data_IF_798385763317
#
_entry.id   IF_798385763317
#
_cell.length_a   1.000
_cell.length_b   1.000
_cell.length_c   1.000
_cell.angle_alpha   90.00
_cell.angle_beta   90.00
_cell.angle_gamma   90.00
#
_symmetry.space_group_name_H-M   'P 1'
#
loop_
_entity.id
_entity.type
_entity.pdbx_description
1 polymer ?
#
# COMPACT_ATOMS: atom_id res chain seq x y z
N UNK A 1 12.35 -37.48 -1.03
CA UNK A 1 11.99 -36.03 -2.03
C UNK A 1 12.72 -34.75 -1.85
N UNK A 2 13.14 -34.23 -3.00
CA UNK A 2 13.92 -33.31 -2.20
C UNK A 2 13.31 -32.33 -3.26
N UNK A 3 12.90 -30.99 -2.12
CA UNK A 3 12.31 -29.95 -2.67
C UNK A 3 12.75 -28.74 -2.67
N UNK A 4 12.76 -27.85 -3.87
CA UNK A 4 13.23 -26.46 -3.72
C UNK A 4 12.38 -25.37 -3.66
N UNK A 5 12.70 -24.31 -3.43
CA UNK A 5 12.46 -23.29 -2.91
C UNK A 5 13.21 -21.89 -4.22
N UNK A 6 13.16 -21.47 -4.86
CA UNK A 6 13.91 -20.43 -5.97
C UNK A 6 13.15 -19.14 -4.92
N UNK A 7 14.20 -18.16 -4.99
CA UNK A 7 14.60 -17.07 -4.48
C UNK A 7 15.18 -16.02 -5.10
N UNK A 8 14.34 -15.05 -5.07
CA UNK A 8 14.62 -13.44 -5.89
C UNK A 8 14.92 -12.29 -4.65
N UNK A 9 15.79 -11.70 -4.98
CA UNK A 9 15.95 -10.20 -3.90
C UNK A 9 14.90 -9.28 -3.43
N UNK A 10 14.44 -9.18 -2.41
CA UNK A 10 13.19 -8.40 -2.22
C UNK A 10 11.95 -8.83 -2.44
N UNK A 11 11.99 -10.52 -2.51
CA UNK A 11 10.74 -10.96 -3.07
C UNK A 11 9.66 -11.18 -2.04
N UNK A 12 8.65 -10.95 -2.60
CA UNK A 12 7.22 -11.28 -2.16
C UNK A 12 6.46 -12.23 -2.19
N UNK A 13 5.85 -12.97 -1.23
CA UNK A 13 5.19 -14.08 -1.94
C UNK A 13 3.86 -14.45 -1.99
N UNK A 14 3.22 -14.46 -3.08
CA UNK A 14 1.75 -14.77 -3.19
C UNK A 14 0.60 -16.01 -3.36
N UNK A 15 1.65 -17.22 -3.46
CA UNK A 15 1.09 -18.21 -3.48
C UNK A 15 0.15 -18.51 -2.04
N UNK A 16 -0.68 -19.36 -2.24
CA UNK A 16 -1.84 -19.66 -1.50
C UNK A 16 -1.09 -21.12 -1.06
N UNK A 17 -1.64 -21.61 0.78
CA UNK A 17 -0.84 -22.94 1.12
C UNK A 17 -1.79 -24.01 0.03
N UNK A 18 0.13 -24.78 -0.02
CA UNK A 18 -0.11 -25.99 -0.73
C UNK A 18 0.05 -25.74 -2.16
N UNK A 19 -0.23 -24.58 -2.66
CA UNK A 19 0.25 -24.07 -3.95
C UNK A 19 1.76 -24.32 -4.59
N UNK A 20 2.69 -24.06 -5.21
CA UNK A 20 3.64 -23.94 -5.62
C UNK A 20 4.40 -22.36 -4.97
N UNK A 21 5.49 -22.60 -4.16
CA UNK A 21 5.99 -21.70 -3.44
C UNK A 21 6.74 -20.75 -4.35
N UNK A 22 6.28 -19.88 -5.38
CA UNK A 22 7.24 -19.04 -6.01
C UNK A 22 7.16 -17.82 -6.04
N UNK A 23 8.97 -17.07 -5.46
CA UNK A 23 8.48 -15.67 -5.29
C UNK A 23 8.32 -14.73 -6.46
N UNK A 24 7.98 -13.61 -6.04
CA UNK A 24 7.54 -12.37 -6.77
C UNK A 24 8.00 -11.02 -6.36
N UNK A 25 7.90 -10.41 -7.50
CA UNK A 25 8.26 -8.74 -6.51
C UNK A 25 7.38 -8.15 -7.18
N UNK A 26 6.66 -7.16 -6.15
CA UNK A 26 5.77 -6.28 -6.43
C UNK A 26 5.96 -4.87 -6.41
N UNK A 27 5.68 -3.72 -6.89
CA UNK A 27 5.58 -2.32 -7.16
C UNK A 27 4.73 -1.57 -7.10
N UNK A 28 4.66 0.01 -6.87
CA UNK A 28 3.36 0.39 -6.66
C UNK A 28 3.69 1.58 -8.52
N UNK A 29 3.06 1.55 -9.10
CA UNK A 29 2.70 2.75 -10.49
C UNK A 29 1.03 3.58 -10.03
N UNK A 30 1.79 4.58 -10.35
CA UNK A 30 0.71 5.44 -10.29
C UNK A 30 -0.12 5.84 -12.22
N UNK A 31 -1.71 6.19 -12.03
CA UNK A 31 -2.07 5.70 -12.52
C UNK A 31 -2.95 6.52 -13.19
N UNK A 32 -3.95 7.02 -14.21
CA UNK A 32 -4.81 7.85 -14.12
C UNK A 32 -5.88 7.53 -13.37
N UNK A 33 -6.48 8.22 -12.36
CA UNK A 33 -8.01 8.10 -11.67
C UNK A 33 -8.92 7.83 -12.49
N UNK A 34 -9.12 8.27 -13.69
CA UNK A 34 -10.18 8.31 -14.56
C UNK A 34 -10.46 7.23 -15.77
N UNK A 35 -9.45 6.30 -15.67
CA UNK A 35 -8.87 5.11 -16.24
C UNK A 35 -9.12 3.61 -15.69
N UNK A 36 -9.44 2.85 -16.55
CA UNK A 36 -9.17 1.61 -16.16
C UNK A 36 -7.91 0.71 -16.46
N UNK A 37 -7.35 -0.41 -15.91
CA UNK A 37 -5.60 -0.48 -17.22
C UNK A 37 -5.94 -2.36 -16.75
N UNK A 38 -5.16 -2.43 -17.63
CA UNK A 38 -4.91 -4.14 -17.62
C UNK A 38 -3.86 -4.52 -17.77
N UNK A 39 -3.16 -5.75 -17.39
CA UNK A 39 -1.46 -5.70 -17.87
C UNK A 39 -1.67 -6.54 -18.92
N UNK A 40 -0.85 -6.60 -19.92
CA UNK A 40 -0.21 -6.53 -21.09
C UNK A 40 1.09 -7.55 -21.05
N UNK A 41 1.56 -8.67 -20.78
CA UNK A 41 2.80 -9.44 -20.92
C UNK A 41 3.35 -9.76 -22.18
N UNK A 42 4.25 -9.12 -22.47
CA UNK A 42 5.34 -9.40 -23.88
C UNK A 42 6.34 -10.60 -23.19
N UNK A 43 6.76 -12.05 -22.87
CA UNK A 43 7.49 -12.98 -22.53
C UNK A 43 8.83 -12.50 -24.34
N UNK A 44 9.87 -11.95 -23.59
CA UNK A 44 10.67 -11.47 -24.63
C UNK A 44 11.99 -13.06 -24.55
N UNK A 45 12.17 -13.61 -23.27
CA UNK A 45 13.63 -14.65 -23.64
C UNK A 45 12.92 -15.57 -21.85
N UNK A 46 12.98 -17.05 -22.26
CA UNK A 46 12.82 -17.83 -20.85
C UNK A 46 13.71 -18.81 -21.05
N UNK A 47 14.19 -19.27 -19.88
CA UNK A 47 14.81 -21.19 -19.87
C UNK A 47 14.07 -22.01 -18.95
N UNK A 48 14.17 -23.39 -19.30
CA UNK A 48 13.68 -24.40 -18.40
C UNK A 48 14.69 -24.79 -17.81
N UNK A 49 14.51 -25.59 -16.66
CA UNK A 49 15.26 -26.48 -15.79
C UNK A 49 14.64 -27.25 -15.51
N UNK A 50 14.91 -28.50 -15.54
CA UNK A 50 14.21 -29.67 -15.66
C UNK A 50 14.35 -30.89 -14.24
N UNK A 51 14.11 -31.71 -14.02
CA UNK A 51 14.01 -32.59 -12.64
C UNK A 51 13.84 -31.78 -11.29
N UNK A 52 13.26 -30.97 -11.23
CA UNK A 52 12.84 -29.77 -9.99
C UNK A 52 11.41 -30.34 -9.24
N UNK A 53 11.24 -30.40 -7.99
CA UNK A 53 9.77 -30.22 -7.07
C UNK A 53 9.90 -29.26 -6.51
N UNK A 54 9.08 -28.19 -6.99
CA UNK A 54 8.97 -27.03 -6.24
C UNK A 54 8.12 -27.17 -4.66
N UNK A 55 8.81 -26.53 -3.79
CA UNK A 55 7.94 -26.69 -2.65
C UNK A 55 6.08 -26.07 -1.96
N UNK A 56 5.51 -26.98 -1.70
CA UNK A 56 4.40 -26.32 -1.53
C UNK A 56 4.44 -25.23 -0.22
N UNK A 57 3.47 -24.33 -0.25
CA UNK A 57 3.85 -23.02 0.82
C UNK A 57 2.85 -23.78 1.94
N UNK A 58 3.32 -23.16 2.97
CA UNK A 58 2.98 -23.75 4.04
C UNK A 58 1.96 -23.17 4.37
N UNK A 59 1.77 -22.20 5.50
CA UNK A 59 0.79 -21.62 5.96
C UNK A 59 1.14 -19.77 5.65
N UNK A 60 0.52 -18.52 6.15
CA UNK A 60 0.48 -17.26 6.32
C UNK A 60 1.36 -16.90 7.53
N UNK A 61 1.13 -18.04 8.56
CA UNK A 61 1.01 -18.11 9.58
C UNK A 61 2.64 -18.21 10.28
N UNK A 62 3.08 -17.16 11.44
CA UNK A 62 4.49 -17.45 11.53
C UNK A 62 5.15 -18.65 12.41
N UNK A 63 4.26 -19.00 13.05
CA UNK A 63 4.30 -19.96 14.40
C UNK A 63 3.92 -21.19 13.93
N UNK A 64 3.59 -21.50 12.51
CA UNK A 64 3.27 -22.61 12.56
C UNK A 64 3.75 -23.84 12.22
N UNK A 65 4.11 -24.78 12.75
CA UNK A 65 4.80 -26.56 12.21
C UNK A 65 4.87 -26.52 11.06
N UNK A 66 6.30 -26.70 10.68
CA UNK A 66 6.66 -26.83 9.01
C UNK A 66 6.07 -28.36 8.82
N UNK A 67 4.81 -27.53 8.37
CA UNK A 67 3.90 -28.97 7.67
C UNK A 67 3.50 -28.42 6.58
N UNK A 68 3.49 -29.14 5.06
CA UNK A 68 2.57 -28.96 3.67
C UNK A 68 2.53 -29.77 3.09
N UNK A 69 1.01 -29.73 2.79
CA UNK A 69 0.43 -30.26 2.01
C UNK A 69 0.94 -29.74 0.11
N UNK A 70 0.18 -30.90 -0.62
CA UNK A 70 0.67 -30.47 -1.82
C UNK A 70 -0.91 -30.08 -2.57
N UNK A 71 -1.12 -28.82 -2.98
CA UNK A 71 -2.47 -28.54 -3.61
C UNK A 71 -2.72 -29.23 -4.67
N UNK A 72 -4.08 -29.12 -5.33
CA UNK A 72 -4.30 -29.95 -6.17
C UNK A 72 -3.63 -29.26 -7.58
N UNK A 73 -3.14 -28.51 -7.54
CA UNK A 73 -2.28 -27.86 -8.84
C UNK A 73 -1.02 -28.65 -9.06
N UNK A 74 -0.36 -29.61 -7.74
CA UNK A 74 0.36 -30.38 -8.29
C UNK A 74 -0.09 -31.49 -8.91
N UNK A 75 -1.38 -31.79 -9.00
CA UNK A 75 -2.17 -33.18 -9.68
C UNK A 75 -2.15 -32.66 -11.34
N UNK A 76 -2.07 -31.40 -11.83
CA UNK A 76 -2.71 -30.78 -12.83
C UNK A 76 -2.05 -30.82 -13.84
N UNK A 77 -2.19 -30.74 -15.13
CA UNK A 77 -1.30 -31.40 -16.22
C UNK A 77 -1.04 -29.57 -16.28
N UNK A 78 -1.35 -28.66 -16.24
CA UNK A 78 -0.65 -27.80 -16.62
C UNK A 78 0.33 -26.74 -16.05
N UNK A 79 -0.06 -25.26 -15.67
CA UNK A 79 1.42 -24.33 -14.88
C UNK A 79 0.63 -23.93 -14.19
N UNK A 80 1.45 -23.04 -13.21
CA UNK A 80 1.40 -22.35 -11.93
C UNK A 80 2.24 -20.96 -12.32
N UNK A 81 2.58 -20.45 -12.08
CA UNK A 81 0.51 -19.64 -12.01
C UNK A 81 0.31 -18.96 -13.22
N UNK A 82 -1.13 -19.15 -13.69
CA UNK A 82 -2.00 -19.09 -14.32
C UNK A 82 -1.22 -17.37 -15.39
N UNK A 83 -0.99 -16.66 -14.72
CA UNK A 83 -0.24 -15.54 -15.28
C UNK A 83 0.69 -15.24 -14.98
N UNK A 84 1.84 -14.59 -14.69
CA UNK A 84 3.18 -14.00 -14.46
C UNK A 84 3.26 -12.56 -13.73
N UNK A 85 2.27 -12.27 -14.34
CA UNK A 85 1.73 -10.70 -13.84
C UNK A 85 0.48 -10.27 -13.54
N UNK A 86 -0.14 -9.73 -12.67
CA UNK A 86 -1.03 -9.25 -12.59
C UNK A 86 -0.81 -7.73 -11.73
N UNK A 87 -2.33 -6.73 -11.71
CA UNK A 87 -2.18 -5.26 -10.95
C UNK A 87 -3.44 -5.49 -10.26
N UNK A 88 -3.61 -5.04 -8.92
CA UNK A 88 -4.32 -4.94 -7.93
C UNK A 88 -5.75 -4.01 -8.41
N UNK A 89 -6.78 -4.00 -7.59
CA UNK A 89 -7.37 -2.76 -7.95
C UNK A 89 -7.08 -1.68 -7.64
N UNK A 90 -7.56 -0.32 -8.39
CA UNK A 90 -6.80 1.14 -8.30
C UNK A 90 -7.11 1.41 -6.48
N UNK A 91 -6.05 2.13 -6.20
CA UNK A 91 -5.91 2.64 -4.72
C UNK A 91 -5.41 3.82 -4.74
N UNK A 92 -6.02 4.81 -3.60
CA UNK A 92 -5.80 6.22 -3.08
C UNK A 92 -4.61 6.33 -2.48
N UNK A 93 -3.43 6.57 -2.85
CA UNK A 93 -2.51 7.28 -1.88
C UNK A 93 -2.42 9.08 -1.64
N UNK A 94 -3.75 9.30 -1.05
CA UNK A 94 -3.57 10.89 -1.06
C UNK A 94 -4.15 11.45 -2.38
N UNK A 95 -2.37 12.06 -2.73
CA UNK A 95 -3.22 13.03 -4.07
C UNK A 95 -3.24 11.87 -5.60
N UNK A 96 -2.77 10.69 -5.53
CA UNK A 96 -2.28 9.53 -6.41
C UNK A 96 -3.53 8.57 -6.13
N UNK A 97 -3.68 8.21 -7.43
CA UNK A 97 -4.09 6.94 -7.82
C UNK A 97 -3.19 5.98 -8.24
N UNK A 98 -2.87 4.89 -7.39
CA UNK A 98 -1.80 3.36 -7.73
C UNK A 98 -2.55 2.48 -7.63
N UNK A 99 -1.84 1.72 -8.56
CA UNK A 99 -2.28 -0.10 -8.68
C UNK A 99 -0.55 -0.78 -8.29
N UNK A 100 -1.04 -1.99 -6.98
CA UNK A 100 -0.06 -2.67 -7.09
C UNK A 100 0.68 -3.63 -8.11
N UNK A 101 1.41 -3.94 -9.34
CA UNK A 101 2.02 -4.79 -9.51
C UNK A 101 2.94 -5.82 -9.30
N UNK A 102 2.73 -6.94 -9.84
CA UNK A 102 2.96 -7.82 -8.98
C UNK A 102 3.61 -8.81 -10.12
N UNK A 103 5.02 -9.59 -10.28
CA UNK A 103 5.73 -9.85 -11.37
C UNK A 103 6.15 -11.25 -10.84
N UNK A 104 5.70 -12.51 -11.33
CA UNK A 104 6.46 -14.06 -10.64
C UNK A 104 7.45 -14.50 -12.27
N UNK A 105 8.17 -13.82 -12.30
CA UNK A 105 9.59 -14.26 -13.19
C UNK A 105 9.55 -16.19 -13.31
N UNK A 106 8.39 -16.89 -12.96
CA UNK A 106 8.51 -18.22 -12.53
C UNK A 106 6.86 -19.14 -13.26
N UNK A 107 7.03 -19.98 -13.69
CA UNK A 107 6.24 -20.82 -14.17
C UNK A 107 6.56 -21.93 -14.01
N UNK A 108 5.93 -23.13 -13.18
CA UNK A 108 6.12 -24.37 -12.76
C UNK A 108 5.04 -25.10 -13.30
N UNK A 109 5.52 -26.41 -14.17
CA UNK A 109 4.55 -27.40 -14.57
C UNK A 109 4.95 -28.84 -13.75
N UNK A 110 3.62 -28.88 -12.69
CA UNK A 110 4.09 -29.90 -11.80
C UNK A 110 4.40 -31.34 -12.32
N UNK A 111 3.66 -32.02 -13.07
CA UNK A 111 3.45 -33.36 -13.84
C UNK A 111 4.87 -33.33 -14.12
N UNK A 112 5.56 -32.43 -14.75
CA UNK A 112 6.74 -32.51 -15.93
C UNK A 112 8.05 -32.09 -14.97
N UNK A 113 7.86 -31.91 -13.67
CA UNK A 113 8.51 -31.42 -12.74
C UNK A 113 9.79 -30.25 -13.69
N UNK A 114 9.16 -29.42 -14.34
CA UNK A 114 9.90 -28.40 -14.78
C UNK A 114 9.61 -27.13 -14.51
N UNK A 115 10.39 -26.05 -14.29
CA UNK A 115 10.39 -24.73 -13.98
C UNK A 115 10.62 -24.06 -15.04
N UNK A 116 10.01 -23.22 -15.70
CA UNK A 116 10.07 -21.93 -16.55
C UNK A 116 10.75 -21.10 -15.83
N UNK A 117 11.68 -20.37 -15.94
CA UNK A 117 12.13 -18.99 -15.64
C UNK A 117 12.61 -17.90 -16.44
N UNK A 118 11.81 -16.68 -16.64
CA UNK A 118 11.62 -15.69 -17.40
C UNK A 118 12.79 -14.96 -17.21
N UNK A 119 13.98 -15.14 -18.21
CA UNK A 119 14.79 -13.86 -18.08
C UNK A 119 15.18 -12.75 -18.69
N UNK A 120 13.66 -12.11 -19.51
CA UNK A 120 13.43 -11.01 -19.66
C UNK A 120 12.07 -10.93 -19.97
N UNK A 121 11.13 -10.17 -19.48
CA UNK A 121 9.93 -9.78 -20.00
C UNK A 121 9.32 -8.23 -19.49
N UNK A 122 8.69 -7.58 -21.01
CA UNK A 122 8.34 -6.37 -21.16
C UNK A 122 6.92 -6.29 -20.35
N UNK A 123 6.65 -5.90 -19.49
CA UNK A 123 5.12 -5.11 -18.98
C UNK A 123 4.68 -3.73 -19.60
N UNK A 124 3.47 -3.89 -19.56
CA UNK A 124 2.79 -3.07 -20.10
C UNK A 124 1.71 -2.76 -19.52
N UNK A 125 1.04 -1.51 -19.24
CA UNK A 125 -0.64 -1.14 -18.53
C UNK A 125 -0.78 -0.83 -19.78
N UNK A 126 -2.13 -1.79 -20.26
CA UNK A 126 -2.91 -0.94 -21.19
C UNK A 126 -4.34 -0.61 -20.67
N UNK A 127 -4.14 0.98 -21.56
CA UNK A 127 -5.65 1.23 -21.02
C UNK A 127 -7.28 0.40 -21.70
N UNK A 128 -8.29 0.19 -20.90
CA UNK A 128 -9.10 -0.49 -21.37
C UNK A 128 -10.43 0.23 -21.25
N UNK A 129 -10.45 1.30 -20.46
CA UNK A 129 -11.83 1.79 -20.09
C UNK A 129 -11.86 3.42 -19.43
N UNK A 130 -12.81 3.36 -18.76
CA UNK A 130 -12.88 4.87 -18.36
C UNK A 130 -13.29 4.31 -16.94
N UNK A 131 -13.12 5.07 -15.43
CA UNK A 131 -13.12 4.99 -14.41
C UNK A 131 -13.91 5.78 -13.92
N UNK A 132 -15.38 5.78 -12.77
CA UNK A 132 -16.02 5.87 -12.31
C UNK A 132 -15.61 6.71 -10.66
N UNK A 133 -14.24 6.43 -10.80
CA UNK A 133 -14.08 6.64 -9.07
C UNK A 133 -13.78 7.83 -8.80
N UNK A 134 -14.91 8.20 -7.71
CA UNK A 134 -15.26 9.54 -7.03
C UNK A 134 -14.53 9.75 -6.02
N UNK A 135 -13.36 9.11 -5.52
CA UNK A 135 -12.59 8.83 -4.12
C UNK A 135 -12.02 10.27 -4.37
N UNK A 136 -12.29 11.16 -2.90
CA UNK A 136 -11.64 12.76 -2.74
C UNK A 136 -9.57 12.41 -3.01
N UNK A 137 -9.42 13.47 -3.60
CA UNK A 137 -7.76 13.45 -3.71
C UNK A 137 -7.79 15.06 -3.62
N UNK A 138 -6.79 15.41 -2.38
CA UNK A 138 -6.16 16.87 -2.19
C UNK A 138 -5.82 17.47 -4.23
N UNK A 139 -6.30 18.92 -4.22
CA UNK A 139 -5.84 19.31 -5.48
C UNK A 139 -4.50 19.19 -5.31
N UNK A 140 -3.97 19.81 -4.38
CA UNK A 140 -2.20 20.39 -3.95
C UNK A 140 -1.66 19.49 -3.46
N UNK A 141 -0.52 19.75 -4.14
CA UNK A 141 0.89 18.68 -3.74
C UNK A 141 1.57 19.23 -2.05
N UNK A 142 1.61 17.73 -1.99
CA UNK A 142 2.04 17.63 -0.47
C UNK A 142 3.74 17.46 -0.57
N UNK A 143 4.33 18.19 0.19
CA UNK A 143 5.66 18.22 0.56
C UNK A 143 6.20 17.12 1.45
N UNK A 144 5.49 16.80 2.35
CA UNK A 144 5.85 15.75 3.53
C UNK A 144 5.36 14.00 2.73
N UNK A 145 4.77 14.07 1.35
CA UNK A 145 4.86 12.23 0.88
C UNK A 145 5.72 12.97 -0.30
N UNK A 146 6.24 13.44 -0.87
CA UNK A 146 6.76 13.32 -2.30
C UNK A 146 8.03 12.64 -1.60
N UNK A 147 8.34 12.23 -0.63
CA UNK A 147 9.74 10.92 -0.61
C UNK A 147 9.03 9.95 -0.58
N UNK A 148 7.76 10.18 -0.16
CA UNK A 148 7.14 8.56 0.25
C UNK A 148 6.92 7.97 -1.28
N UNK A 149 6.74 8.92 -2.17
CA UNK A 149 6.37 8.44 -3.34
C UNK A 149 7.23 8.45 -4.26
N UNK A 150 8.69 9.20 -4.48
CA UNK A 150 10.28 8.59 -4.92
C UNK A 150 10.27 7.46 -4.47
N UNK A 151 10.51 6.80 -3.22
CA UNK A 151 10.58 5.57 -3.03
C UNK A 151 9.72 4.35 -3.10
N UNK A 152 8.38 4.71 -3.15
CA UNK A 152 7.32 3.56 -3.54
C UNK A 152 7.07 3.15 -4.81
N UNK A 153 6.75 4.54 -5.75
CA UNK A 153 6.26 4.87 -6.66
C UNK A 153 7.09 4.43 -8.06
N UNK A 154 7.24 3.27 -8.69
CA UNK A 154 8.12 3.03 -9.91
C UNK A 154 8.28 4.86 -10.94
N UNK A 155 6.98 4.83 -11.53
CA UNK A 155 6.87 6.23 -12.37
C UNK A 155 7.01 6.89 -11.86
N UNK A 156 6.87 7.22 -10.64
CA UNK A 156 6.97 8.79 -10.41
C UNK A 156 7.39 9.91 -10.78
N UNK A 157 8.89 9.62 -10.74
CA UNK A 157 9.50 10.95 -11.66
C UNK A 157 8.80 11.19 -13.01
N UNK A 158 8.18 10.15 -13.75
CA UNK A 158 7.63 10.53 -15.15
C UNK A 158 6.27 11.59 -15.16
N UNK A 159 5.47 11.64 -13.54
CA UNK A 159 4.08 12.31 -13.50
C UNK A 159 4.66 13.41 -13.72
N UNK A 160 3.77 14.06 -15.19
CA UNK A 160 3.30 15.20 -14.92
C UNK A 160 2.48 15.88 -13.88
N UNK A 161 3.61 16.82 -12.94
CA UNK A 161 3.19 17.50 -11.79
C UNK A 161 3.39 19.00 -11.84
N UNK A 162 4.23 19.28 -12.32
CA UNK A 162 5.07 20.59 -12.18
C UNK A 162 4.18 22.02 -11.82
N UNK A 163 2.99 21.64 -12.69
CA UNK A 163 2.19 22.96 -12.41
C UNK A 163 1.29 22.71 -11.60
N UNK A 164 1.24 21.56 -10.73
CA UNK A 164 0.29 21.20 -9.65
C UNK A 164 0.95 22.29 -8.53
N UNK A 165 0.21 23.62 -7.73
CA UNK A 165 0.75 23.68 -6.62
C UNK A 165 1.15 23.29 -5.18
N UNK A 166 2.01 23.34 -4.53
CA UNK A 166 2.37 23.33 -3.18
C UNK A 166 1.37 23.51 -2.03
N UNK A 167 0.85 22.68 -1.37
CA UNK A 167 0.00 23.12 -0.40
C UNK A 167 0.88 23.86 1.01
N UNK A 168 0.37 24.97 1.71
CA UNK A 168 0.88 24.99 3.01
C UNK A 168 1.02 24.02 3.97
N UNK A 169 1.98 23.29 4.77
CA UNK A 169 1.98 22.58 5.18
C UNK A 169 1.11 22.22 6.74
N UNK A 170 0.01 21.24 6.61
CA UNK A 170 -0.54 21.58 7.84
C UNK A 170 -0.97 20.35 8.64
N UNK A 171 -0.97 20.46 9.99
CA UNK A 171 -1.45 19.75 11.17
C UNK A 171 -2.29 19.55 12.08
N UNK A 172 -2.98 18.94 12.56
CA UNK A 172 -4.30 19.06 13.44
C UNK A 172 -3.41 18.52 14.29
N UNK A 173 -3.91 18.56 15.96
CA UNK A 173 -3.87 18.26 16.93
C UNK A 173 -5.26 17.84 17.71
N UNK A 174 -5.28 16.81 17.90
CA UNK A 174 -6.27 16.45 19.02
C UNK A 174 -6.35 16.58 20.47
N UNK A 175 -6.87 16.74 21.37
CA UNK A 175 -6.11 17.46 22.33
C UNK A 175 -7.75 16.27 23.41
N UNK A 176 -7.37 15.89 24.25
CA UNK A 176 -8.38 15.53 25.20
C UNK A 176 -9.35 16.84 25.66
N UNK A 177 -10.65 16.51 25.99
CA UNK A 177 -11.74 17.90 26.34
C UNK A 177 -11.08 18.43 27.93
N UNK A 178 -10.04 17.36 28.53
CA UNK A 178 -9.91 17.70 29.90
C UNK A 178 -8.63 17.71 30.31
N UNK A 179 -7.80 18.70 29.48
CA UNK A 179 -6.45 18.52 28.55
C UNK A 179 -5.57 19.67 30.05
N UNK A 180 -6.30 20.42 30.60
CA UNK A 180 -6.31 21.35 31.51
C UNK A 180 -4.70 22.01 32.15
N UNK A 181 -3.71 21.30 32.57
CA UNK A 181 -2.36 22.17 32.52
C UNK A 181 -1.20 21.87 31.87
N UNK A 182 -1.61 20.60 31.11
CA UNK A 182 -0.91 20.02 29.87
C UNK A 182 -0.99 20.99 28.70
N UNK A 183 -2.00 21.97 28.48
CA UNK A 183 -2.26 23.00 27.50
C UNK A 183 -1.16 23.71 27.38
N UNK A 184 -0.69 23.92 28.57
CA UNK A 184 0.97 24.98 28.39
C UNK A 184 2.05 24.64 27.44
N UNK A 185 2.18 22.75 27.82
CA UNK A 185 3.48 22.28 27.27
C UNK A 185 2.90 22.11 25.74
N UNK A 186 1.69 22.03 25.16
CA UNK A 186 1.20 21.18 23.88
C UNK A 186 1.37 22.96 22.87
N UNK A 187 1.09 23.37 23.58
CA UNK A 187 1.20 25.01 22.96
C UNK A 187 2.71 25.51 22.47
N UNK A 188 3.52 25.16 23.67
CA UNK A 188 4.98 25.42 23.00
C UNK A 188 4.95 24.29 21.83
N UNK A 189 5.01 23.41 21.52
CA UNK A 189 5.11 22.25 20.12
C UNK A 189 4.52 22.97 19.27
N UNK A 190 3.08 23.41 19.30
CA UNK A 190 2.18 24.02 18.36
C UNK A 190 2.61 25.64 17.88
N UNK A 191 3.08 26.56 18.65
CA UNK A 191 3.79 27.58 18.27
C UNK A 191 4.72 26.94 17.60
N UNK A 192 5.92 26.01 18.26
CA UNK A 192 7.37 25.96 17.33
C UNK A 192 6.75 25.13 15.90
N UNK A 193 5.78 24.51 15.83
CA UNK A 193 5.35 24.05 13.88
C UNK A 193 4.65 25.44 13.41
N UNK A 194 4.23 26.40 14.09
CA UNK A 194 3.47 27.49 13.39
C UNK A 194 4.62 28.32 12.75
N UNK A 195 6.04 28.65 13.77
CA UNK A 195 7.45 29.15 13.49
C UNK A 195 8.24 28.80 12.00
N UNK A 196 7.84 26.89 12.27
CA UNK A 196 8.67 26.13 11.24
C UNK A 196 7.66 26.76 10.03
N UNK A 197 6.47 27.36 9.79
CA UNK A 197 5.09 27.50 9.04
C UNK A 197 4.55 26.80 8.35
N UNK A 198 4.02 25.82 9.72
CA UNK A 198 2.99 24.97 9.72
C UNK A 198 1.38 25.92 10.02
N UNK A 199 0.56 25.30 8.98
CA UNK A 199 -0.29 26.00 9.27
C UNK A 199 -1.25 24.75 10.73
N UNK A 200 -1.16 25.47 11.58
CA UNK A 200 -1.82 24.69 13.32
C UNK A 200 -3.19 24.79 13.45
N UNK A 201 -3.79 23.68 13.42
CA UNK A 201 -5.24 23.55 13.98
C UNK A 201 -5.29 22.27 15.11
N UNK A 202 -5.84 22.58 16.17
CA UNK A 202 -6.38 21.68 17.17
C UNK A 202 -7.97 21.46 17.25
N UNK A 203 -8.41 20.10 18.17
CA UNK A 203 -9.55 20.21 18.58
C UNK A 203 -9.39 19.62 19.93
N UNK A 204 -10.21 20.11 20.78
CA UNK A 204 -10.56 20.03 22.09
C UNK A 204 -11.83 19.86 22.99
N UNK A 205 -12.79 19.94 22.01
CA UNK A 205 -14.44 20.11 22.44
C UNK A 205 -14.55 18.72 22.56
N UNK A 206 -15.33 18.31 23.78
CA UNK A 206 -15.49 17.24 24.12
C UNK A 206 -17.16 16.34 23.13
N UNK A 207 -17.66 17.59 22.55
CA UNK A 207 -18.59 16.56 21.64
C UNK A 207 -17.76 15.54 20.28
N UNK A 208 -16.69 16.13 20.35
CA UNK A 208 -16.39 15.95 19.13
C UNK A 208 -15.16 14.22 19.74
N UNK A 209 -14.35 14.93 20.31
CA UNK A 209 -13.15 14.44 20.99
C UNK A 209 -13.45 13.18 22.04
N UNK A 210 -14.59 12.79 22.53
CA UNK A 210 -14.80 11.81 23.61
C UNK A 210 -15.95 10.88 22.93
N UNK A 211 -15.94 10.58 21.26
CA UNK A 211 -16.83 10.18 20.65
C UNK A 211 -15.64 9.61 19.21
N UNK A 212 -15.57 8.46 19.51
CA UNK A 212 -14.56 7.70 18.26
C UNK A 212 -15.12 8.02 17.01
N UNK A 213 -16.61 8.05 16.50
CA UNK A 213 -16.98 8.16 14.96
C UNK A 213 -16.96 10.00 14.82
N UNK A 214 -17.65 10.67 16.16
CA UNK A 214 -17.55 12.25 15.91
C UNK A 214 -16.18 12.51 15.50
N UNK A 215 -14.92 12.20 16.56
CA UNK A 215 -13.89 12.82 15.93
C UNK A 215 -13.00 12.43 14.37
N UNK A 216 -13.67 10.97 13.91
CA UNK A 216 -13.16 10.07 12.74
C UNK A 216 -14.24 11.18 11.70
N UNK A 217 -15.16 11.29 11.65
CA UNK A 217 -15.93 12.28 10.81
C UNK A 217 -15.21 13.66 10.82
N UNK A 218 -14.83 14.14 12.19
CA UNK A 218 -14.10 15.52 12.63
C UNK A 218 -12.79 15.80 10.97
N UNK A 219 -11.74 14.54 11.49
CA UNK A 219 -10.81 14.06 10.88
C UNK A 219 -11.29 14.01 9.30
N UNK A 220 -12.15 13.24 8.87
CA UNK A 220 -12.11 13.50 7.38
C UNK A 220 -12.79 14.25 7.05
N UNK A 221 -13.39 15.04 7.23
CA UNK A 221 -14.42 16.58 7.14
C UNK A 221 -12.96 17.48 6.94
N UNK A 222 -11.64 17.66 7.79
CA UNK A 222 -10.91 18.22 7.91
C UNK A 222 -9.67 17.83 6.64
N UNK A 223 -9.46 16.85 6.07
CA UNK A 223 -9.06 16.13 5.10
C UNK A 223 -9.96 16.81 3.46
N UNK A 224 -11.18 16.47 3.61
CA UNK A 224 -11.77 16.97 2.27
C UNK A 224 -12.19 18.07 1.96
N UNK A 225 -12.47 19.08 3.00
CA UNK A 225 -12.97 20.34 2.96
C UNK A 225 -12.00 21.76 3.11
N UNK A 226 -11.05 20.91 3.65
CA UNK A 226 -10.19 22.45 4.41
C UNK A 226 -9.12 22.57 3.03
N UNK A 227 -8.47 23.78 3.12
CA UNK A 227 -7.79 24.55 2.22
C UNK A 227 -6.73 23.95 1.97
N UNK A 228 -5.95 23.86 3.14
CA UNK A 228 -4.99 22.73 3.62
C UNK A 228 -4.92 22.18 4.35
N UNK A 229 -5.69 20.43 3.88
CA UNK A 229 -5.90 19.14 4.40
C UNK A 229 -4.48 18.69 4.99
N UNK A 230 -4.68 18.62 6.45
CA UNK A 230 -3.71 17.81 7.52
C UNK A 230 -2.86 16.65 6.93
N UNK A 231 -1.81 17.12 6.69
CA UNK A 231 -0.28 15.99 6.36
C UNK A 231 -0.27 15.56 7.82
N UNK A 232 -0.59 15.67 9.40
CA UNK A 232 -0.06 15.06 9.97
C UNK A 232 -1.70 15.50 11.17
N UNK A 233 -1.81 14.33 11.93
CA UNK A 233 -2.84 14.06 13.08
C UNK A 233 -1.69 13.87 14.16
N UNK A 234 -2.09 14.76 15.31
CA UNK A 234 -1.07 14.52 16.48
C UNK A 234 -2.38 14.28 17.19
N UNK A 235 -2.48 13.45 17.83
CA UNK A 235 -3.34 12.83 18.84
C UNK A 235 -2.70 12.45 20.21
N UNK A 236 -2.92 13.77 21.24
CA UNK A 236 -1.83 14.09 22.73
C UNK A 236 -2.93 13.22 23.66
N UNK A 237 -3.37 12.25 23.64
CA UNK A 237 -4.30 11.40 24.76
C UNK A 237 -3.56 9.97 25.31
N UNK A 238 -4.34 9.32 26.00
CA UNK A 238 -4.47 8.09 26.51
C UNK A 238 -5.51 7.70 26.20
N UNK A 239 -5.49 5.87 26.02
CA UNK A 239 -6.71 5.16 25.54
C UNK A 239 -7.76 5.19 26.41
N UNK A 240 -7.04 5.43 27.85
CA UNK A 240 -7.92 5.36 29.44
C UNK A 240 -7.44 6.23 30.34
N UNK A 241 -8.02 6.70 31.41
CA UNK A 241 -7.66 7.23 32.32
C UNK A 241 -8.23 8.85 32.16
N UNK A 242 -6.86 10.10 32.54
CA UNK A 242 -7.40 11.13 32.85
C UNK A 242 -7.38 12.20 31.68
N UNK A 243 -6.89 11.70 30.81
CA UNK A 243 -6.74 12.37 29.52
C UNK A 243 -7.11 11.64 28.48
N UNK A 244 -8.31 10.83 28.34
CA UNK A 244 -8.49 9.97 27.18
C UNK A 244 -8.92 10.81 26.11
N UNK A 245 -8.42 9.84 25.00
CA UNK A 245 -9.73 9.69 23.60
C UNK A 245 -10.25 8.19 23.26
N UNK A 246 -11.43 8.14 23.16
CA UNK A 246 -11.61 6.54 22.20
C UNK A 246 -10.73 6.44 21.54
N UNK A 247 -10.58 5.17 21.43
CA UNK A 247 -9.99 4.20 20.35
C UNK A 247 -11.14 3.14 19.23
N UNK A 248 -10.89 3.08 18.21
CA UNK A 248 -11.55 2.30 17.44
C UNK A 248 -11.04 0.84 17.49
N UNK A 249 -11.70 -0.46 18.57
CA UNK A 249 -10.77 -1.90 18.07
C UNK A 249 -11.82 -2.63 17.69
#
# INVERSE_FOLDING_TARGET
NIYKRPTLLNASQVSDPGQPDLPSSSTFIAIDPTKTYSVNVNIVSSQFIDDIEILPKNSWENDAEISFSKGEVYNSEGFYPESIASISEPKVMRELTIVNLTVSPFRYYPQQKRLEEFTEIEIELVETGESDNTTFRPATRSRAFEPLYESLITNYASLDRDDIPFQRPSILYVLPSNIGNLLGTVNVLMDWKRRVGYEVNYISSSNIVNNSNDLKNYIETAYQAWENPPEYVTIIADAEGSYDVPTHF
#
